data_IF_498655886347
#
_entry.id   IF_498655886347
#
_cell.length_a   1.000
_cell.length_b   1.000
_cell.length_c   1.000
_cell.angle_alpha   90.00
_cell.angle_beta   90.00
_cell.angle_gamma   90.00
#
_symmetry.space_group_name_H-M   'P 1'
#
loop_
_entity.id
_entity.type
_entity.pdbx_description
1 polymer ?
#
# COMPACT_ATOMS: atom_id res chain seq x y z
N UNK A 1 -26.33 -13.42 25.95
CA UNK A 1 -26.12 -12.14 24.91
C UNK A 1 -25.10 -11.67 24.59
N UNK A 2 -24.42 -11.90 23.52
CA UNK A 2 -22.83 -11.30 23.73
C UNK A 2 -22.85 -11.21 21.66
N UNK A 3 -23.59 -12.64 20.89
CA UNK A 3 -23.06 -12.66 19.89
C UNK A 3 -23.56 -11.34 18.76
N UNK A 4 -24.58 -10.59 18.87
CA UNK A 4 -25.50 -9.43 18.42
C UNK A 4 -24.32 -8.45 18.40
N UNK A 5 -23.39 -8.25 19.01
CA UNK A 5 -23.06 -6.67 18.94
C UNK A 5 -21.90 -6.58 18.13
N UNK A 6 -21.57 -7.90 17.63
CA UNK A 6 -20.27 -7.74 16.20
C UNK A 6 -20.64 -7.69 15.11
N UNK A 7 -22.46 -7.93 14.71
CA UNK A 7 -23.21 -8.18 13.43
C UNK A 7 -23.04 -6.86 12.81
N UNK A 8 -23.55 -6.00 14.09
CA UNK A 8 -24.12 -4.33 13.55
C UNK A 8 -22.78 -3.57 13.76
N UNK A 9 -21.31 -3.92 13.71
CA UNK A 9 -20.35 -3.09 13.42
C UNK A 9 -20.12 -3.41 11.77
N UNK A 10 -21.03 -3.47 10.86
CA UNK A 10 -20.64 -3.93 9.55
C UNK A 10 -21.53 -2.70 8.63
N UNK A 11 -21.50 -1.61 9.61
CA UNK A 11 -22.07 0.01 8.92
C UNK A 11 -20.73 0.33 8.43
N UNK A 12 -20.74 0.35 6.67
CA UNK A 12 -19.70 0.32 5.84
C UNK A 12 -18.82 0.98 6.22
N UNK A 13 -17.57 0.22 6.85
CA UNK A 13 -16.17 1.12 6.85
C UNK A 13 -16.25 2.03 5.63
N UNK A 14 -15.80 3.32 5.90
CA UNK A 14 -15.52 3.65 4.79
C UNK A 14 -14.10 4.05 5.08
N UNK A 15 -13.89 3.44 3.42
CA UNK A 15 -12.66 2.76 3.59
C UNK A 15 -11.75 3.24 2.04
N UNK A 16 -13.00 4.49 1.89
CA UNK A 16 -12.29 5.58 0.51
C UNK A 16 -12.12 6.62 1.27
N UNK A 17 -10.42 6.92 0.52
CA UNK A 17 -9.45 8.28 1.23
C UNK A 17 -9.04 8.17 -0.24
N UNK A 18 -9.64 10.01 -0.38
CA UNK A 18 -8.95 11.09 -1.85
C UNK A 18 -7.35 10.88 -1.16
N UNK A 19 -6.75 10.71 -2.60
CA UNK A 19 -4.89 10.88 -1.91
C UNK A 19 -4.69 12.26 -2.68
N UNK A 20 -3.74 13.31 -2.03
CA UNK A 20 -3.54 14.85 -2.41
C UNK A 20 -2.79 14.35 -3.89
N UNK A 21 -2.71 14.94 -4.30
CA UNK A 21 -2.21 15.09 -5.66
C UNK A 21 -0.68 15.60 -4.93
N UNK A 22 -0.02 16.11 -3.99
CA UNK A 22 1.05 16.72 -3.44
C UNK A 22 1.34 15.27 -3.10
N UNK A 23 0.94 14.32 -1.82
CA UNK A 23 1.54 13.47 -2.04
C UNK A 23 1.81 12.51 -3.02
N UNK A 24 1.02 12.19 -4.01
CA UNK A 24 1.47 11.40 -5.47
C UNK A 24 2.37 11.96 -5.85
N UNK A 25 2.76 13.54 -5.93
CA UNK A 25 3.92 13.85 -7.02
C UNK A 25 5.22 13.58 -6.05
N UNK A 26 4.88 14.04 -4.95
CA UNK A 26 6.17 13.44 -4.02
C UNK A 26 7.05 12.31 -4.25
N UNK A 27 6.00 11.39 -4.30
CA UNK A 27 6.33 9.49 -4.42
C UNK A 27 6.73 9.24 -6.05
N UNK A 28 5.78 9.78 -6.61
CA UNK A 28 5.95 9.47 -8.46
C UNK A 28 7.09 10.45 -9.00
N UNK A 29 7.84 11.32 -8.37
CA UNK A 29 9.22 11.80 -8.64
C UNK A 29 10.04 10.88 -9.26
N UNK A 30 10.05 9.76 -8.05
CA UNK A 30 11.48 8.74 -8.37
C UNK A 30 10.87 7.68 -9.35
N UNK A 31 10.22 7.70 -10.06
CA UNK A 31 9.77 6.48 -10.84
C UNK A 31 10.01 6.99 -12.22
N UNK A 32 9.93 8.17 -12.56
CA UNK A 32 9.91 9.11 -13.78
C UNK A 32 10.35 7.88 -15.00
N UNK A 33 11.99 7.12 -15.43
CA UNK A 33 12.61 6.87 -16.13
C UNK A 33 11.50 5.20 -16.37
N UNK A 34 10.86 4.73 -14.90
CA UNK A 34 10.64 3.47 -15.53
C UNK A 34 9.06 3.52 -15.91
N UNK A 35 7.93 4.48 -16.00
CA UNK A 35 7.09 5.07 -16.39
C UNK A 35 7.08 5.33 -18.01
N UNK A 36 7.88 5.40 -18.94
CA UNK A 36 8.72 5.89 -20.25
C UNK A 36 8.68 4.57 -21.25
N UNK A 37 7.27 4.63 -22.46
CA UNK A 37 7.03 4.04 -23.14
C UNK A 37 6.30 2.97 -22.48
N UNK A 38 5.25 3.50 -21.58
CA UNK A 38 4.79 2.43 -20.16
C UNK A 38 2.79 2.76 -20.84
N UNK A 39 1.54 1.80 -20.77
CA UNK A 39 0.78 1.79 -20.61
C UNK A 39 0.43 2.04 -19.31
N UNK A 40 -0.10 2.68 -18.94
CA UNK A 40 -0.59 3.00 -17.37
C UNK A 40 -1.69 2.81 -17.18
N UNK A 41 -1.96 2.16 -15.67
CA UNK A 41 -3.41 2.05 -15.70
C UNK A 41 -3.97 2.37 -14.35
N UNK A 42 -4.82 3.52 -14.32
CA UNK A 42 -5.23 4.35 -13.09
C UNK A 42 -6.43 3.53 -13.02
N UNK A 43 -6.80 2.19 -12.29
CA UNK A 43 -8.03 2.00 -11.63
C UNK A 43 -8.57 3.02 -10.34
N UNK A 44 -9.38 3.43 -10.73
CA UNK A 44 -10.06 4.49 -10.33
C UNK A 44 -11.77 4.49 -9.91
N UNK A 45 -12.36 5.10 -8.84
CA UNK A 45 -13.54 4.50 -8.33
C UNK A 45 -13.99 6.20 -8.94
N UNK A 46 -13.46 7.10 -9.67
CA UNK A 46 -13.61 7.88 -10.89
C UNK A 46 -12.65 8.59 -10.99
N UNK A 47 -12.37 8.64 -12.33
CA UNK A 47 -11.55 9.56 -13.09
C UNK A 47 -11.40 10.93 -13.08
N UNK A 48 -12.29 11.57 -12.75
CA UNK A 48 -12.80 12.95 -12.69
C UNK A 48 -12.22 13.36 -11.87
N UNK A 49 -12.29 12.89 -10.56
CA UNK A 49 -11.77 13.20 -9.08
C UNK A 49 -10.51 12.41 -9.17
N UNK A 50 -9.82 11.80 -9.76
CA UNK A 50 -8.65 11.30 -9.62
C UNK A 50 -7.48 11.58 -9.62
N UNK A 51 -6.80 12.77 -8.54
CA UNK A 51 -5.08 12.21 -8.40
C UNK A 51 -4.60 11.89 -9.29
N UNK A 52 -4.13 10.84 -9.19
CA UNK A 52 -3.47 9.51 -10.12
C UNK A 52 -3.74 10.14 -11.58
N UNK A 53 -5.14 9.90 -11.90
CA UNK A 53 -5.40 10.45 -13.58
C UNK A 53 -4.79 12.00 -13.97
N UNK A 54 -5.12 12.50 -12.97
CA UNK A 54 -4.39 14.21 -13.26
C UNK A 54 -3.00 14.03 -13.51
N UNK A 55 -2.22 13.44 -12.16
CA UNK A 55 -1.45 13.66 -12.41
C UNK A 55 -0.58 12.99 -13.88
N UNK A 56 -0.71 11.70 -13.82
CA UNK A 56 -0.46 11.13 -15.31
C UNK A 56 -0.72 11.43 -16.59
N UNK A 57 -2.21 12.66 -16.77
CA UNK A 57 -2.23 13.19 -17.84
C UNK A 57 -1.70 14.81 -17.93
N UNK A 58 -1.84 15.46 -16.97
CA UNK A 58 -0.78 16.53 -17.24
C UNK A 58 0.55 16.19 -17.38
N UNK A 59 1.25 15.01 -16.94
CA UNK A 59 2.60 14.69 -17.10
C UNK A 59 2.96 13.96 -18.09
N UNK A 60 1.96 13.60 -18.88
CA UNK A 60 2.07 12.34 -19.89
C UNK A 60 2.66 12.66 -21.00
N UNK A 61 3.56 13.97 -21.87
CA UNK A 61 4.73 13.65 -22.81
C UNK A 61 5.83 13.88 -21.38
N UNK A 62 6.01 14.71 -20.31
CA UNK A 62 6.89 14.91 -19.56
C UNK A 62 7.33 13.28 -19.14
N UNK A 63 6.92 12.36 -18.77
CA UNK A 63 6.73 11.04 -18.80
C UNK A 63 7.12 10.18 -19.87
N UNK A 64 6.96 10.60 -20.96
CA UNK A 64 6.73 9.75 -21.99
C UNK A 64 6.00 8.55 -21.93
N UNK A 65 5.08 8.86 -21.59
CA UNK A 65 3.95 7.87 -21.22
C UNK A 65 3.03 7.21 -22.47
N UNK A 66 3.09 5.94 -23.24
CA UNK A 66 2.84 5.16 -24.49
C UNK A 66 0.96 5.27 -24.62
N UNK A 67 0.08 5.34 -23.13
CA UNK A 67 -0.76 5.14 -23.32
C UNK A 67 -0.90 5.21 -22.01
N UNK A 68 -2.15 6.22 -21.28
CA UNK A 68 -2.88 6.34 -20.35
C UNK A 68 -4.29 5.95 -20.48
N UNK A 69 -4.83 4.80 -19.33
CA UNK A 69 -6.14 4.66 -19.03
C UNK A 69 -6.40 4.80 -17.71
N UNK A 70 -8.02 5.12 -17.37
CA UNK A 70 -8.72 5.18 -16.58
C UNK A 70 -10.17 4.55 -16.36
N UNK A 71 -10.50 3.84 -15.45
CA UNK A 71 -11.48 3.62 -15.21
C UNK A 71 -12.72 4.05 -14.10
N UNK A 72 -14.02 4.41 -14.10
CA UNK A 72 -14.71 4.73 -13.18
C UNK A 72 -15.64 3.53 -12.52
N UNK A 73 -15.83 3.38 -11.20
CA UNK A 73 -16.90 2.35 -11.06
C UNK A 73 -18.54 3.01 -10.72
N UNK A 74 -19.33 1.82 -10.89
CA UNK A 74 -20.38 2.84 -10.82
C UNK A 74 -21.29 2.96 -9.07
N UNK A 75 -20.14 2.21 -8.12
CA UNK A 75 -20.77 1.94 -7.04
C UNK A 75 -20.25 3.05 -6.04
N UNK A 76 -19.91 4.06 -6.20
CA UNK A 76 -19.05 5.21 -6.06
C UNK A 76 -19.80 6.24 -5.09
N UNK A 77 -19.72 6.15 -3.27
CA UNK A 77 -20.48 7.05 -2.65
C UNK A 77 -20.64 9.09 -3.11
N UNK A 78 -19.59 9.03 -3.90
CA UNK A 78 -19.50 10.75 -4.10
C UNK A 78 -20.31 10.94 -5.02
N UNK A 79 -21.62 11.90 -4.68
CA UNK A 79 -22.30 13.19 -5.10
C UNK A 79 -21.22 13.62 -6.05
N UNK A 80 -21.09 14.01 -6.94
CA UNK A 80 -20.19 14.75 -7.64
C UNK A 80 -20.91 16.44 -7.40
N UNK A 81 -19.71 16.44 -5.95
CA UNK A 81 -19.97 18.20 -5.88
C UNK A 81 -18.94 18.85 -6.67
N UNK A 82 -17.43 18.03 -6.43
CA UNK A 82 -16.46 19.03 -7.64
C UNK A 82 -16.93 18.74 -9.15
N UNK A 83 -17.60 19.94 -9.92
CA UNK A 83 -17.66 20.12 -10.99
C UNK A 83 -18.09 19.30 -11.84
N UNK A 84 -18.94 20.78 -12.58
CA UNK A 84 -19.40 20.28 -14.07
C UNK A 84 -18.26 20.69 -15.11
N UNK A 85 -16.82 19.75 -14.65
CA UNK A 85 -15.95 20.08 -15.25
C UNK A 85 -15.95 19.59 -16.36
N UNK A 86 -16.52 18.69 -17.00
CA UNK A 86 -16.53 18.32 -18.62
C UNK A 86 -17.91 17.49 -19.26
N UNK A 87 -18.68 18.61 -19.91
CA UNK A 87 -19.33 18.42 -20.89
C UNK A 87 -18.79 16.99 -21.97
N UNK A 88 -18.04 16.11 -21.54
CA UNK A 88 -18.10 15.11 -22.41
C UNK A 88 -18.42 14.51 -23.45
N UNK A 89 -17.47 14.61 -24.69
CA UNK A 89 -18.59 14.38 -26.10
C UNK A 89 -18.35 12.80 -25.96
N UNK A 90 -19.65 12.07 -25.56
CA UNK A 90 -19.68 10.70 -25.74
C UNK A 90 -20.02 10.03 -24.23
N UNK A 91 -20.15 10.86 -23.59
CA UNK A 91 -21.00 10.45 -22.07
C UNK A 91 -22.12 11.37 -22.44
N UNK A 92 -23.28 10.84 -22.17
CA UNK A 92 -24.53 11.96 -21.80
C UNK A 92 -24.88 11.43 -20.20
N UNK A 93 -25.00 12.81 -19.56
CA UNK A 93 -25.12 13.07 -18.16
C UNK A 93 -26.31 12.53 -17.87
N UNK A 94 -26.45 11.03 -17.75
CA UNK A 94 -28.01 10.33 -17.37
C UNK A 94 -27.97 10.25 -15.62
N UNK A 95 -29.33 9.93 -15.04
CA UNK A 95 -29.35 9.89 -13.56
C UNK A 95 -28.79 8.84 -13.02
N UNK A 96 -28.21 7.95 -13.61
CA UNK A 96 -27.07 6.80 -12.77
C UNK A 96 -25.82 7.50 -13.49
N UNK A 97 -24.54 6.92 -12.95
CA UNK A 97 -22.94 7.07 -12.81
C UNK A 97 -22.79 5.78 -13.40
N UNK A 98 -22.87 5.58 -14.77
CA UNK A 98 -22.25 4.41 -15.78
C UNK A 98 -20.88 4.50 -15.27
N UNK A 99 -19.81 3.29 -15.41
CA UNK A 99 -18.56 2.98 -15.80
C UNK A 99 -18.45 3.49 -17.01
N UNK A 100 -17.47 4.12 -17.00
CA UNK A 100 -16.28 4.31 -18.13
C UNK A 100 -15.40 4.01 -18.12
N UNK A 101 -14.62 3.82 -19.41
CA UNK A 101 -12.96 4.19 -19.55
C UNK A 101 -12.14 5.17 -20.44
N UNK A 102 -11.66 5.80 -19.47
CA UNK A 102 -11.04 6.71 -20.54
C UNK A 102 -9.57 6.49 -20.81
N UNK A 103 -9.26 6.74 -22.29
CA UNK A 103 -7.97 6.17 -22.88
C UNK A 103 -7.26 7.68 -23.62
N UNK A 104 -5.86 7.78 -23.02
CA UNK A 104 -5.16 8.95 -23.95
C UNK A 104 -3.61 8.56 -24.39
N UNK A 105 -3.26 8.38 -25.39
CA UNK A 105 -2.60 7.80 -26.58
C UNK A 105 -1.60 9.29 -26.91
N UNK A 106 -2.02 10.01 -26.89
CA UNK A 106 -1.05 11.49 -27.36
C UNK A 106 -2.01 12.92 -26.67
N UNK A 107 -0.68 13.53 -26.06
CA UNK A 107 -1.41 15.37 -25.72
C UNK A 107 -0.79 16.18 -26.84
N UNK A 108 -0.98 16.79 -27.37
CA UNK A 108 -0.74 18.08 -28.05
C UNK A 108 -1.65 18.98 -28.19
N UNK A 109 -1.12 20.31 -28.05
CA UNK A 109 -1.60 21.59 -27.88
C UNK A 109 -2.88 21.69 -28.79
N UNK A 110 -3.48 21.30 -28.03
CA UNK A 110 -5.12 21.31 -28.64
C UNK A 110 -6.03 22.67 -28.47
N UNK A 111 -5.85 23.14 -27.83
CA UNK A 111 -5.99 24.35 -27.35
C UNK A 111 -5.44 25.86 -28.45
N UNK A 112 -4.06 25.64 -28.61
CA UNK A 112 -3.37 26.39 -29.23
C UNK A 112 -3.06 27.80 -28.54
N UNK A 113 -2.24 27.56 -27.32
CA UNK A 113 -1.99 28.52 -26.36
C UNK A 113 -0.55 28.56 -26.48
N UNK A 114 0.19 27.65 -26.78
CA UNK A 114 1.64 27.06 -27.29
C UNK A 114 1.97 27.01 -25.83
N UNK A 115 1.48 26.22 -25.00
CA UNK A 115 2.02 25.13 -23.75
C UNK A 115 1.12 23.26 -24.11
N UNK A 116 1.70 22.50 -23.43
CA UNK A 116 1.12 21.00 -23.68
C UNK A 116 0.82 20.99 -22.07
N UNK A 117 -0.46 20.95 -21.33
CA UNK A 117 -0.48 21.04 -20.06
C UNK A 117 -2.13 20.20 -20.09
N UNK A 118 -2.50 20.51 -18.74
CA UNK A 118 -3.96 19.57 -17.88
C UNK A 118 -4.83 20.32 -19.14
N UNK A 119 -5.29 21.54 -19.19
CA UNK A 119 -6.06 22.10 -20.38
C UNK A 119 -6.28 21.79 -21.66
N UNK A 120 -4.91 21.27 -21.91
CA UNK A 120 -5.30 20.18 -23.54
C UNK A 120 -5.81 18.53 -23.34
N UNK A 121 -5.32 17.70 -22.21
CA UNK A 121 -6.56 17.00 -21.76
C UNK A 121 -7.64 17.05 -21.48
N UNK A 122 -8.17 18.58 -21.17
CA UNK A 122 -9.54 18.86 -21.12
C UNK A 122 -10.63 19.54 -22.14
N UNK A 123 -9.63 19.36 -22.86
CA UNK A 123 -9.82 19.76 -24.51
C UNK A 123 -10.33 18.58 -25.02
N UNK A 124 -9.37 17.63 -25.30
CA UNK A 124 -9.60 16.82 -25.88
C UNK A 124 -10.37 15.80 -25.15
N UNK A 125 -10.92 15.94 -23.66
CA UNK A 125 -11.86 15.23 -22.89
C UNK A 125 -13.54 15.57 -23.73
N UNK A 126 -12.97 16.79 -23.86
CA UNK A 126 -14.56 17.66 -24.18
C UNK A 126 -14.96 17.20 -25.78
N UNK A 127 -13.46 17.09 -26.48
CA UNK A 127 -14.27 17.30 -28.17
C UNK A 127 -13.66 15.78 -29.29
N UNK A 128 -13.12 14.79 -28.22
CA UNK A 128 -12.63 13.52 -28.50
C UNK A 128 -13.51 12.50 -28.35
N UNK A 129 -14.75 12.22 -28.76
CA UNK A 129 -15.67 11.22 -28.40
C UNK A 129 -15.05 9.91 -28.10
N UNK A 130 -13.69 9.46 -28.42
CA UNK A 130 -13.12 8.22 -28.80
C UNK A 130 -11.81 8.12 -27.07
N UNK A 131 -11.77 9.37 -26.53
CA UNK A 131 -11.29 9.59 -25.68
C UNK A 131 -11.78 8.60 -24.38
N UNK A 132 -13.57 9.25 -24.22
CA UNK A 132 -14.09 7.93 -23.26
C UNK A 132 -15.48 7.05 -23.72
N UNK A 133 -15.21 6.03 -23.09
CA UNK A 133 -16.61 4.91 -23.89
C UNK A 133 -16.73 4.47 -22.28
N UNK A 134 -18.73 4.37 -22.26
CA UNK A 134 -18.89 3.59 -21.34
C UNK A 134 -18.91 1.97 -21.63
N UNK A 135 -18.21 1.67 -19.85
CA UNK A 135 -17.49 0.15 -20.21
C UNK A 135 -19.61 -0.80 -19.71
N UNK A 136 -19.61 -1.77 -20.36
CA UNK A 136 -20.61 -2.55 -20.11
C UNK A 136 -21.00 -3.46 -18.42
N UNK A 137 -19.49 -3.68 -17.94
CA UNK A 137 -19.66 -4.04 -16.58
C UNK A 137 -19.75 -2.94 -15.23
N UNK A 138 -19.52 -2.98 -14.10
CA UNK A 138 -19.54 -2.52 -13.28
C UNK A 138 -18.01 -1.50 -12.89
N UNK A 139 -17.64 -1.94 -13.82
CA UNK A 139 -16.23 -1.08 -13.41
C UNK A 139 -15.16 -1.40 -12.45
N UNK A 140 -15.69 -2.59 -11.34
CA UNK A 140 -14.69 -2.84 -10.56
C UNK A 140 -13.74 -3.96 -10.97
N UNK A 141 -12.23 -3.89 -10.40
CA UNK A 141 -11.04 -4.38 -11.01
C UNK A 141 -11.56 -5.81 -11.32
N UNK A 142 -12.19 -6.37 -10.68
CA UNK A 142 -12.62 -8.07 -11.31
C UNK A 142 -13.54 -8.13 -11.90
N UNK A 143 -13.99 -7.10 -12.98
CA UNK A 143 -15.19 -7.30 -14.52
C UNK A 143 -14.10 -7.48 -14.99
N UNK A 144 -14.92 -8.48 -16.70
CA UNK A 144 -14.10 -8.90 -17.45
C UNK A 144 -13.53 -7.72 -18.38
N UNK A 145 -13.89 -6.77 -18.35
CA UNK A 145 -13.67 -5.34 -19.29
C UNK A 145 -12.35 -4.74 -18.34
N UNK A 146 -12.42 -5.04 -16.99
CA UNK A 146 -11.34 -4.54 -16.71
C UNK A 146 -10.03 -4.92 -16.37
N UNK A 147 -10.66 -6.41 -16.13
CA UNK A 147 -9.11 -7.48 -16.34
C UNK A 147 -8.72 -7.33 -17.77
N UNK A 148 -9.45 -7.38 -19.01
CA UNK A 148 -8.67 -6.95 -20.11
C UNK A 148 -7.67 -5.63 -20.27
N UNK A 149 -8.48 -4.40 -19.32
CA UNK A 149 -7.46 -3.19 -19.44
C UNK A 149 -6.25 -3.89 -18.54
N UNK A 150 -6.38 -4.52 -17.73
CA UNK A 150 -5.29 -4.84 -16.55
C UNK A 150 -3.96 -5.85 -17.53
N UNK A 151 -4.83 -6.73 -18.32
CA UNK A 151 -3.76 -7.28 -19.05
C UNK A 151 -3.62 -6.35 -20.46
N UNK A 152 -3.70 -5.60 -21.09
CA UNK A 152 -3.47 -4.45 -21.66
C UNK A 152 -1.92 -3.51 -20.64
N UNK A 153 -2.36 -3.14 -19.76
CA UNK A 153 -1.40 -2.24 -19.10
C UNK A 153 0.02 -2.95 -18.39
N UNK A 154 0.71 -2.45 -18.89
CA UNK A 154 2.26 -2.31 -17.86
C UNK A 154 2.20 -1.78 -16.96
N UNK A 155 1.64 -0.93 -16.00
CA UNK A 155 2.17 -0.18 -14.76
C UNK A 155 0.56 0.12 -14.10
N UNK A 156 0.72 -0.56 -13.01
CA UNK A 156 -1.04 -0.21 -12.41
C UNK A 156 -0.58 1.14 -11.01
N UNK A 157 -1.10 2.24 -11.03
CA UNK A 157 -1.18 2.91 -9.99
C UNK A 157 -2.56 3.88 -9.40
N UNK A 158 -2.82 3.40 -8.27
CA UNK A 158 -3.84 3.19 -7.69
C UNK A 158 -3.90 3.29 -5.96
N UNK A 159 -5.12 3.37 -5.43
CA UNK A 159 -5.48 3.78 -3.97
C UNK A 159 -6.91 2.52 -4.04
N UNK A 160 -6.71 1.36 -3.64
CA UNK A 160 -7.63 0.51 -4.03
C UNK A 160 -7.85 0.46 -2.56
N UNK A 161 -9.43 0.55 -2.00
CA UNK A 161 -9.71 -0.27 -0.49
C UNK A 161 -8.96 -0.82 -0.05
N UNK A 162 -8.73 -0.83 1.24
CA UNK A 162 -7.65 -1.62 1.75
C UNK A 162 -8.33 -2.85 2.86
N UNK A 163 -9.66 -2.62 2.14
CA UNK A 163 -10.36 -4.37 2.59
C UNK A 163 -10.46 -5.01 1.35
N UNK A 164 -9.84 -4.91 -0.20
CA UNK A 164 -9.24 -5.68 -1.32
C UNK A 164 -8.29 -5.66 -1.03
N UNK A 165 -7.54 -4.75 -0.90
CA UNK A 165 -6.07 -5.10 -0.79
C UNK A 165 -4.96 -6.25 -1.42
N UNK A 166 -5.35 -7.30 0.31
CA UNK A 166 -4.88 -9.12 -0.35
C UNK A 166 -5.45 -9.09 -1.93
N UNK A 167 -6.72 -9.07 -2.39
CA UNK A 167 -7.07 -9.66 -3.87
C UNK A 167 -6.75 -8.88 -5.19
N UNK A 168 -6.44 -7.73 -4.67
CA UNK A 168 -6.22 -6.95 -5.59
C UNK A 168 -4.85 -6.94 -6.11
N UNK A 169 -3.85 -7.35 -4.85
CA UNK A 169 -2.62 -7.67 -5.00
C UNK A 169 -2.36 -8.82 -5.41
N UNK A 170 -2.98 -10.05 -5.22
CA UNK A 170 -2.94 -11.51 -5.93
C UNK A 170 -3.81 -11.41 -6.87
N UNK A 171 -4.64 -10.58 -7.91
CA UNK A 171 -4.50 -10.25 -8.79
C UNK A 171 -3.54 -9.70 -9.57
N UNK A 172 -2.74 -8.71 -9.04
CA UNK A 172 -1.70 -8.02 -9.81
C UNK A 172 -1.05 -8.87 -10.04
N UNK A 173 -0.28 -9.71 -9.16
CA UNK A 173 0.79 -10.71 -9.11
C UNK A 173 0.83 -11.88 -10.65
N UNK A 174 -0.60 -12.59 -10.12
CA UNK A 174 -1.34 -13.15 -11.47
C UNK A 174 -1.29 -12.72 -12.79
N UNK A 175 -1.30 -11.23 -13.00
CA UNK A 175 -1.29 -10.95 -13.91
C UNK A 175 0.17 -10.17 -14.47
N UNK A 176 1.41 -10.76 -13.69
CA UNK A 176 2.76 -10.03 -13.63
C UNK A 176 2.55 -8.41 -14.26
N UNK A 177 1.92 -8.00 -13.14
CA UNK A 177 1.56 -6.47 -13.42
C UNK A 177 3.27 -5.62 -12.83
N UNK A 178 3.11 -4.37 -12.94
CA UNK A 178 4.65 -3.87 -12.33
C UNK A 178 3.31 -2.51 -11.61
N UNK A 179 3.48 -2.18 -10.65
CA UNK A 179 2.29 -1.76 -9.65
C UNK A 179 3.19 -0.55 -8.76
N UNK A 180 2.42 -0.01 -8.27
CA UNK A 180 2.53 1.22 -7.08
C UNK A 180 1.45 1.55 -6.60
N UNK A 181 0.70 1.23 -5.51
CA UNK A 181 -0.31 1.85 -5.26
C UNK A 181 -0.24 1.78 -3.58
N UNK A 182 -1.60 2.40 -3.09
CA UNK A 182 -1.22 2.76 -1.83
C UNK A 182 -1.62 1.45 -0.81
N UNK A 183 -1.54 1.31 0.81
CA UNK A 183 -2.58 0.66 1.47
C UNK A 183 -1.98 0.40 2.64
N UNK A 184 -2.64 -0.13 3.77
CA UNK A 184 -2.39 -0.11 5.15
C UNK A 184 -1.20 -0.75 5.53
N UNK A 185 -0.36 0.12 6.65
CA UNK A 185 0.74 -0.83 6.81
C UNK A 185 0.89 -2.11 7.42
N UNK A 186 -0.16 -2.86 8.08
CA UNK A 186 -0.68 -4.06 8.80
C UNK A 186 -0.46 -5.04 7.63
N UNK A 187 -0.84 -4.41 6.28
CA UNK A 187 -0.59 -5.95 5.10
C UNK A 187 0.54 -6.62 5.40
N UNK A 188 1.74 -5.28 5.55
CA UNK A 188 3.21 -5.93 5.70
C UNK A 188 2.81 -7.82 6.44
N UNK A 189 2.03 -7.71 7.16
CA UNK A 189 1.79 -9.05 7.89
C UNK A 189 0.85 -9.61 7.14
N UNK A 190 0.48 -9.66 6.07
CA UNK A 190 -0.70 -10.20 5.66
C UNK A 190 0.25 -11.92 4.90
N UNK A 191 -0.39 -12.65 5.02
CA UNK A 191 0.26 -14.18 4.39
C UNK A 191 0.77 -13.53 2.78
N UNK A 192 -0.18 -13.18 1.74
CA UNK A 192 0.00 -12.78 0.31
C UNK A 192 1.59 -12.07 0.37
N UNK A 193 0.75 -11.10 0.77
CA UNK A 193 1.92 -9.79 0.65
C UNK A 193 3.34 -9.91 1.39
N UNK A 194 2.99 -10.80 3.01
CA UNK A 194 4.79 -11.21 3.36
C UNK A 194 5.75 -11.68 2.26
N UNK A 195 4.50 -12.74 1.52
CA UNK A 195 5.50 -13.81 0.91
C UNK A 195 6.15 -12.99 -0.16
N UNK A 196 5.40 -11.86 -0.67
CA UNK A 196 5.61 -11.32 -1.89
C UNK A 196 7.27 -10.53 -1.38
N UNK A 197 6.93 -9.83 0.19
CA UNK A 197 8.10 -9.08 0.25
C UNK A 197 9.28 -10.17 1.05
N UNK A 198 9.11 -11.58 1.52
CA UNK A 198 10.09 -12.43 1.30
C UNK A 198 10.83 -12.84 0.03
N UNK A 199 10.28 -13.08 -1.07
CA UNK A 199 10.64 -13.40 -2.33
C UNK A 199 11.47 -11.86 -2.75
N UNK A 200 11.44 -11.05 -2.48
CA UNK A 200 11.95 -9.67 -3.11
C UNK A 200 11.05 -9.32 -4.34
N UNK A 201 9.77 -9.43 -4.43
CA UNK A 201 8.77 -9.20 -5.17
C UNK A 201 7.83 -7.95 -4.98
N UNK A 202 7.76 -7.45 -3.83
CA UNK A 202 6.76 -6.56 -2.83
C UNK A 202 7.96 -5.50 -1.97
N UNK A 203 8.18 -4.13 -2.19
CA UNK A 203 8.33 -3.15 -1.44
C UNK A 203 7.63 -2.20 -1.03
N UNK A 204 7.91 -1.17 -0.21
CA UNK A 204 7.55 -0.10 0.12
C UNK A 204 7.98 1.49 -1.38
N UNK A 205 7.57 2.03 -1.31
CA UNK A 205 7.83 3.68 -2.11
C UNK A 205 8.51 4.17 -0.94
N UNK A 206 9.01 5.61 -1.66
CA UNK A 206 10.17 6.38 -0.92
C UNK A 206 9.44 6.82 0.44
N UNK A 207 7.52 7.63 0.33
CA UNK A 207 7.66 8.07 1.47
C UNK A 207 7.60 7.03 2.91
N UNK A 208 8.25 7.73 3.96
CA UNK A 208 8.66 7.47 5.07
C UNK A 208 7.19 6.55 5.99
N UNK A 209 7.26 5.65 6.58
CA UNK A 209 5.84 4.98 7.13
C UNK A 209 5.78 5.72 8.28
N UNK A 210 6.60 6.72 9.04
CA UNK A 210 5.99 7.43 9.92
C UNK A 210 4.96 9.00 9.56
N UNK A 211 5.10 9.08 8.57
CA UNK A 211 4.70 10.28 7.73
C UNK A 211 3.25 10.15 7.82
N UNK A 212 2.73 8.84 7.20
CA UNK A 212 1.56 8.37 7.31
C UNK A 212 0.97 9.57 5.95
N UNK A 213 -0.05 9.10 5.11
CA UNK A 213 -0.48 10.37 4.28
C UNK A 213 -2.16 10.66 4.36
N UNK A 214 -2.56 11.83 4.00
CA UNK A 214 -3.25 12.87 4.43
C UNK A 214 -4.28 12.65 3.32
N UNK A 215 -5.62 12.24 3.78
CA UNK A 215 -6.70 12.33 2.87
C UNK A 215 -8.23 12.89 2.96
N UNK A 216 -8.63 13.63 1.82
CA UNK A 216 -9.85 13.72 2.14
C UNK A 216 -10.65 12.83 2.66
N UNK A 217 -11.95 13.50 3.41
CA UNK A 217 -12.89 12.44 4.10
C UNK A 217 -13.90 13.17 3.49
N UNK A 218 -15.31 12.08 3.94
CA UNK A 218 -16.53 12.88 3.82
C UNK A 218 -17.13 13.74 4.62
N UNK A 219 -17.88 14.69 3.96
CA UNK A 219 -18.21 15.56 5.26
C UNK A 219 -18.80 15.01 6.75
N UNK A 220 -19.37 14.22 6.55
CA UNK A 220 -20.01 13.34 7.72
C UNK A 220 -18.95 12.35 8.56
N UNK A 221 -17.66 13.01 8.32
CA UNK A 221 -16.63 12.40 9.21
C UNK A 221 -16.85 13.49 10.42
N UNK A 222 -16.16 12.47 11.65
CA UNK A 222 -16.60 13.57 12.84
C UNK A 222 -15.06 13.97 13.14
N UNK A 223 -14.20 12.94 12.58
CA UNK A 223 -12.38 13.20 12.99
C UNK A 223 -12.07 13.32 11.64
N UNK A 224 -11.50 14.53 12.54
CA UNK A 224 -10.41 14.93 10.77
C UNK A 224 -9.47 15.80 11.60
N UNK A 225 -8.70 16.13 11.01
CA UNK A 225 -7.24 16.78 11.20
C UNK A 225 -7.23 18.65 11.10
N UNK A 226 -8.04 18.89 9.59
CA UNK A 226 -8.17 20.14 9.18
C UNK A 226 -9.07 20.55 8.44
N UNK A 227 -9.22 21.77 7.56
CA UNK A 227 -10.07 21.92 6.36
C UNK A 227 -8.97 22.63 5.25
N UNK A 228 -9.09 21.93 4.28
CA UNK A 228 -8.44 22.46 3.17
C UNK A 228 -8.91 24.04 2.64
N UNK A 229 -8.39 24.67 2.03
CA UNK A 229 -8.53 25.90 0.92
C UNK A 229 -9.68 25.56 0.28
N UNK A 230 -10.47 24.49 0.05
CA UNK A 230 -11.38 24.33 -0.84
C UNK A 230 -12.81 24.21 0.17
N UNK A 231 -12.79 23.88 1.12
CA UNK A 231 -13.45 23.57 2.40
C UNK A 231 -13.73 21.98 2.47
N UNK A 232 -12.74 21.32 1.90
CA UNK A 232 -12.81 19.63 2.20
C UNK A 232 -12.04 19.58 3.60
N UNK A 233 -12.83 18.30 4.43
CA UNK A 233 -11.94 17.45 5.71
C UNK A 233 -10.79 16.92 5.25
N UNK A 234 -9.71 17.32 5.88
CA UNK A 234 -8.71 16.33 5.70
C UNK A 234 -8.73 15.23 7.18
N UNK A 235 -8.45 14.15 6.49
CA UNK A 235 -7.72 12.99 7.64
C UNK A 235 -6.00 12.51 7.28
N UNK A 236 -5.67 12.53 8.41
CA UNK A 236 -4.34 11.47 8.47
C UNK A 236 -4.75 10.37 9.02
N UNK A 237 -4.14 9.44 8.10
CA UNK A 237 -4.04 7.97 8.69
C UNK A 237 -2.61 7.55 8.61
N UNK A 238 -2.03 7.68 9.62
CA UNK A 238 -0.84 7.04 10.28
C UNK A 238 -0.36 5.89 9.71
N UNK A 239 -1.09 4.95 9.29
CA UNK A 239 -0.85 3.71 8.96
C UNK A 239 -1.07 3.32 7.63
N UNK A 240 -1.16 4.50 6.40
CA UNK A 240 -1.36 4.46 4.83
C UNK A 240 0.46 4.60 4.08
N UNK A 241 1.13 3.84 3.51
CA UNK A 241 1.95 3.47 3.14
C UNK A 241 2.01 2.82 1.34
N UNK A 242 3.08 3.79 0.87
CA UNK A 242 3.33 2.77 -0.76
C UNK A 242 3.74 1.53 -0.94
N UNK A 243 3.16 0.29 -1.54
CA UNK A 243 3.94 -0.57 -2.05
C UNK A 243 3.84 -0.67 -3.18
N UNK A 244 4.75 -1.58 -4.07
CA UNK A 244 5.79 -1.45 -5.42
C UNK A 244 6.74 -2.78 -5.30
N UNK A 245 6.27 -3.00 -6.62
CA UNK A 245 7.28 -4.14 -7.22
C UNK A 245 8.28 -3.40 -8.19
N UNK A 246 8.09 -2.04 -8.62
CA UNK A 246 8.74 -0.92 -9.64
C UNK A 246 10.30 -1.08 -8.45
N UNK A 247 11.45 -0.48 -9.39
CA UNK A 247 12.57 -0.18 -8.49
C UNK A 247 12.60 1.17 -7.88
N UNK A 248 13.32 1.04 -6.51
CA UNK A 248 12.91 1.84 -5.17
C UNK A 248 14.62 1.92 -5.07
N UNK A 249 15.48 2.90 -5.17
CA UNK A 249 16.34 3.44 -4.66
C UNK A 249 17.20 3.29 -3.51
N UNK A 250 16.11 3.79 -2.81
CA UNK A 250 16.32 3.38 -0.79
C UNK A 250 16.53 1.69 -0.27
N UNK A 251 15.81 0.78 -1.51
CA UNK A 251 16.01 -0.25 -1.32
C UNK A 251 17.21 -1.22 -1.39
N UNK A 252 18.18 -0.70 -2.13
CA UNK A 252 19.55 -0.95 -2.31
C UNK A 252 20.58 0.06 -1.40
N UNK A 253 20.26 0.27 -0.44
CA UNK A 253 21.06 1.31 0.13
C UNK A 253 21.34 0.36 1.12
N UNK A 254 22.45 0.24 1.75
CA UNK A 254 22.74 -0.47 3.06
C UNK A 254 22.33 0.35 4.11
N UNK A 255 21.62 -0.05 5.56
CA UNK A 255 21.70 0.43 6.61
C UNK A 255 22.45 0.84 7.13
N UNK A 256 23.01 1.79 7.81
CA UNK A 256 23.95 1.98 8.61
C UNK A 256 23.98 1.23 10.05
N UNK A 257 24.41 0.53 10.46
CA UNK A 257 24.76 -0.38 11.71
C UNK A 257 25.89 0.02 12.52
N UNK A 258 25.49 0.79 13.83
CA UNK A 258 26.49 0.97 14.53
C UNK A 258 26.64 0.69 16.18
N UNK A 259 25.31 -0.32 16.36
CA UNK A 259 25.40 -1.09 17.66
C UNK A 259 25.95 -2.43 17.52
N UNK A 260 26.68 -2.77 19.04
CA UNK A 260 27.68 -4.55 18.63
C UNK A 260 26.76 -4.95 19.78
N UNK A 261 26.34 -6.49 19.55
CA UNK A 261 25.77 -7.40 20.00
C UNK A 261 27.08 -7.99 20.97
N UNK A 262 28.36 -7.98 20.99
CA UNK A 262 29.48 -8.90 22.40
C UNK A 262 29.75 -7.52 22.93
N UNK A 263 29.54 -7.83 24.18
CA UNK A 263 29.77 -7.19 25.09
C UNK A 263 27.99 -6.21 25.78
N UNK A 264 27.27 -6.12 25.03
CA UNK A 264 25.93 -6.17 25.23
C UNK A 264 24.69 -6.92 25.14
N UNK A 265 25.09 -7.94 25.24
CA UNK A 265 24.18 -9.30 25.03
C UNK A 265 22.82 -9.12 26.26
N UNK A 266 22.71 -8.59 27.46
CA UNK A 266 21.58 -7.89 28.16
C UNK A 266 20.71 -7.13 26.99
N UNK A 267 21.13 -6.54 26.42
CA UNK A 267 20.34 -5.32 25.62
C UNK A 267 19.68 -6.50 24.41
N UNK A 268 20.07 -7.26 24.44
CA UNK A 268 19.42 -8.59 22.93
C UNK A 268 18.60 -9.46 23.77
N UNK A 269 17.88 -9.62 24.60
CA UNK A 269 16.70 -10.70 25.20
C UNK A 269 17.29 -11.68 23.79
N UNK A 270 17.42 -13.29 24.44
CA UNK A 270 16.92 -14.02 23.73
C UNK A 270 15.34 -14.70 23.45
N UNK A 271 14.88 -15.21 22.26
CA UNK A 271 13.42 -16.00 22.32
C UNK A 271 13.77 -17.21 23.21
N UNK A 272 12.85 -17.31 23.84
CA UNK A 272 12.57 -18.88 24.56
C UNK A 272 12.42 -20.09 23.54
N UNK A 273 11.47 -19.99 22.58
CA UNK A 273 11.23 -20.30 21.67
C UNK A 273 11.39 -20.71 20.41
N UNK A 274 12.39 -19.96 20.26
CA UNK A 274 13.91 -19.69 18.76
C UNK A 274 14.80 -19.19 18.99
N UNK A 275 15.50 -20.15 18.31
CA UNK A 275 17.29 -19.40 18.23
C UNK A 275 17.42 -18.24 17.49
N UNK A 276 17.04 -17.11 18.27
CA UNK A 276 17.53 -15.61 17.77
C UNK A 276 17.45 -14.60 19.13
N UNK A 277 18.03 -13.59 18.74
CA UNK A 277 17.42 -12.26 19.88
C UNK A 277 16.50 -11.55 18.88
N UNK A 278 15.60 -10.82 20.19
CA UNK A 278 14.87 -9.93 20.06
C UNK A 278 15.40 -8.57 19.99
N UNK A 279 15.44 -8.05 19.01
CA UNK A 279 15.83 -6.56 18.66
C UNK A 279 14.53 -5.24 18.60
N UNK A 280 14.49 -4.92 19.45
CA UNK A 280 13.29 -3.76 19.71
C UNK A 280 12.81 -2.87 18.49
N UNK A 281 13.84 -2.36 18.05
CA UNK A 281 14.33 -1.35 17.11
C UNK A 281 14.85 -1.59 15.88
N UNK A 282 15.06 -1.15 14.74
CA UNK A 282 15.86 -1.01 13.64
C UNK A 282 17.01 -0.55 13.77
N UNK A 283 16.97 0.93 14.66
CA UNK A 283 18.17 1.11 14.94
C UNK A 283 19.20 0.20 15.66
N UNK A 284 18.69 -0.36 16.53
CA UNK A 284 19.42 -1.13 17.60
C UNK A 284 19.80 -2.53 17.23
N UNK A 285 19.88 -2.72 16.08
CA UNK A 285 20.50 -3.90 14.98
C UNK A 285 22.16 -3.80 15.09
N UNK A 286 22.45 -5.45 15.97
CA UNK A 286 23.58 -5.21 15.76
C UNK A 286 24.70 -5.37 14.81
N UNK A 287 25.92 -4.86 14.44
CA UNK A 287 26.58 -5.21 13.23
C UNK A 287 27.53 -6.49 13.22
N UNK A 288 27.62 -6.96 14.43
CA UNK A 288 28.51 -8.24 14.73
C UNK A 288 27.85 -9.38 15.06
N UNK A 289 26.41 -9.37 14.99
CA UNK A 289 25.18 -10.51 15.20
C UNK A 289 25.17 -11.19 14.04
N UNK A 290 25.53 -12.86 14.16
CA UNK A 290 25.65 -13.58 12.27
C UNK A 290 24.52 -14.61 12.85
N UNK A 291 23.47 -14.29 14.25
CA UNK A 291 22.58 -15.29 14.19
C UNK A 291 21.11 -14.62 14.11
N UNK A 292 19.88 -14.81 13.85
CA UNK A 292 18.92 -14.77 13.73
C UNK A 292 18.42 -13.48 14.41
N UNK A 293 17.45 -12.17 13.91
CA UNK A 293 17.22 -11.38 14.35
C UNK A 293 16.03 -10.92 14.51
N UNK A 294 15.10 -10.91 15.40
CA UNK A 294 13.64 -10.60 15.24
C UNK A 294 13.92 -9.04 15.42
N UNK A 295 13.42 -8.39 14.45
CA UNK A 295 13.44 -7.03 14.03
C UNK A 295 11.55 -6.65 13.65
N UNK A 296 11.10 -4.81 14.42
CA UNK A 296 9.90 -4.99 14.06
C UNK A 296 9.47 -4.82 12.87
N UNK A 297 8.35 -5.12 12.10
CA UNK A 297 7.37 -4.93 11.08
C UNK A 297 8.05 -3.73 10.00
N UNK A 298 8.33 -2.82 10.56
CA UNK A 298 8.37 -1.68 10.08
C UNK A 298 10.43 -1.50 9.01
N UNK A 299 10.68 -2.36 9.43
CA UNK A 299 12.30 -2.88 9.11
C UNK A 299 11.94 -3.06 7.62
N UNK A 300 10.97 -3.32 7.10
CA UNK A 300 10.41 -3.29 5.72
C UNK A 300 10.81 -2.25 4.48
N UNK A 301 10.85 -0.92 5.57
CA UNK A 301 11.06 0.05 4.53
C UNK A 301 12.14 0.57 4.67
N UNK A 302 13.28 -0.16 5.52
CA UNK A 302 14.68 0.15 4.94
C UNK A 302 15.50 -1.15 4.50
N UNK A 303 14.57 -2.37 4.42
CA UNK A 303 14.76 -3.16 3.65
C UNK A 303 16.01 -2.82 2.67
N UNK A 304 17.33 -3.66 2.97
CA UNK A 304 17.95 -3.96 1.39
C UNK A 304 18.36 -5.66 1.20
N UNK A 305 17.61 -5.93 0.61
CA UNK A 305 17.87 -7.49 -0.17
C UNK A 305 19.58 -8.30 0.15
N UNK A 306 20.43 -7.31 -0.11
CA UNK A 306 21.64 -7.56 -0.78
C UNK A 306 22.49 -7.19 0.90
N UNK A 307 21.86 -6.77 1.86
CA UNK A 307 22.13 -6.38 3.29
C UNK A 307 21.34 -7.69 3.81
N UNK A 308 20.45 -7.90 3.87
CA UNK A 308 19.51 -8.89 4.98
C UNK A 308 18.92 -9.70 3.95
N UNK A 309 18.57 -10.95 4.69
CA UNK A 309 17.95 -12.09 4.20
C UNK A 309 16.93 -11.93 5.07
N UNK A 310 15.37 -12.42 4.73
CA UNK A 310 14.40 -12.21 5.64
C UNK A 310 13.87 -13.63 5.79
N UNK A 311 13.72 -13.98 6.76
CA UNK A 311 13.73 -15.32 6.75
C UNK A 311 12.29 -16.06 7.58
N UNK A 312 11.37 -14.91 8.02
CA UNK A 312 10.05 -15.37 7.77
C UNK A 312 9.39 -14.45 9.11
N UNK A 313 8.00 -14.67 9.66
CA UNK A 313 7.40 -13.73 10.64
C UNK A 313 6.72 -14.50 11.85
N UNK A 314 7.61 -14.24 12.52
CA UNK A 314 7.58 -15.20 13.89
C UNK A 314 6.18 -14.35 14.65
N UNK A 315 5.16 -14.81 14.02
CA UNK A 315 3.62 -14.60 14.73
C UNK A 315 2.93 -16.04 14.36
N UNK A 316 1.61 -16.56 15.01
CA UNK A 316 1.20 -17.74 14.93
C UNK A 316 1.49 -18.53 14.13
N UNK A 317 0.83 -19.31 12.99
CA UNK A 317 1.23 -19.75 12.20
C UNK A 317 2.63 -19.69 11.38
N UNK A 318 2.42 -18.69 10.49
CA UNK A 318 4.21 -17.89 9.81
C UNK A 318 5.39 -18.25 10.87
N UNK A 319 5.06 -18.30 12.06
CA UNK A 319 6.23 -18.58 12.89
C UNK A 319 6.45 -19.88 13.03
N UNK A 320 5.69 -20.72 12.94
CA UNK A 320 5.54 -22.29 13.11
C UNK A 320 6.04 -22.90 12.04
N UNK A 321 5.72 -22.04 10.49
CA UNK A 321 6.48 -22.41 8.80
C UNK A 321 8.19 -21.52 9.18
N UNK A 322 8.53 -21.16 10.12
CA UNK A 322 9.97 -21.03 10.17
C UNK A 322 10.90 -21.28 11.38
N UNK A 323 9.94 -22.59 12.66
CA UNK A 323 10.72 -23.43 13.07
C UNK A 323 10.55 -22.72 14.72
N UNK A 324 9.76 -21.28 14.65
CA UNK A 324 9.11 -21.37 16.36
C UNK A 324 8.69 -21.97 16.70
N UNK A 325 9.03 -22.39 17.88
CA UNK A 325 8.79 -23.44 18.48
C UNK A 325 7.29 -23.46 19.93
N UNK A 326 6.53 -24.49 20.07
CA UNK A 326 5.34 -23.96 20.44
C UNK A 326 5.59 -23.42 22.22
N UNK A 327 4.76 -22.72 22.92
CA UNK A 327 5.26 -22.43 24.55
C UNK A 327 5.57 -23.99 25.10
N UNK A 328 7.03 -23.38 26.11
CA UNK A 328 6.81 -24.33 26.88
C UNK A 328 5.15 -24.48 28.35
N UNK A 329 4.85 -25.82 28.39
CA UNK A 329 4.04 -25.55 29.10
C UNK A 329 3.39 -24.63 30.22
N UNK A 330 4.59 -24.40 31.07
CA UNK A 330 4.05 -23.55 32.24
C UNK A 330 4.02 -22.51 31.88
N UNK A 331 4.63 -22.16 30.74
CA UNK A 331 4.97 -20.51 30.38
C UNK A 331 3.36 -20.53 29.61
N UNK A 332 2.88 -20.92 28.96
CA UNK A 332 1.41 -21.06 28.48
C UNK A 332 0.14 -21.16 29.38
N UNK A 333 0.58 -22.03 29.97
CA UNK A 333 -0.11 -21.42 31.67
C UNK A 333 -0.06 -20.43 32.52
N UNK A 334 0.76 -20.16 32.51
CA UNK A 334 1.04 -18.84 33.27
C UNK A 334 0.80 -17.39 32.34
N UNK A 335 0.73 -17.63 31.00
CA UNK A 335 0.14 -16.57 30.25
C UNK A 335 -1.56 -16.26 30.20
N UNK A 336 -2.10 -18.17 30.14
CA UNK A 336 -3.25 -17.69 29.94
C UNK A 336 -4.29 -17.40 31.61
N UNK A 337 -3.59 -18.06 32.38
CA UNK A 337 -4.12 -18.68 33.93
C UNK A 337 -4.06 -17.17 34.86
N UNK A 338 -2.58 -16.56 34.56
CA UNK A 338 -1.99 -15.29 35.69
C UNK A 338 -2.27 -14.01 34.69
N UNK A 339 -1.93 -14.00 33.63
CA UNK A 339 -1.84 -12.44 32.91
C UNK A 339 -2.85 -12.51 31.87
N UNK A 340 -4.18 -13.37 31.62
CA UNK A 340 -4.76 -13.68 31.10
C UNK A 340 -4.99 -13.25 29.79
N UNK A 341 -3.78 -13.66 29.05
CA UNK A 341 -3.52 -13.26 27.75
C UNK A 341 -3.59 -14.28 26.68
N UNK A 342 -3.77 -14.41 25.69
CA UNK A 342 -4.04 -15.56 24.50
C UNK A 342 -2.72 -16.48 24.23
N UNK A 343 -2.48 -17.47 24.02
CA UNK A 343 -0.95 -17.87 24.05
C UNK A 343 -1.19 -19.08 22.53
N UNK A 344 -0.59 -17.77 21.75
CA UNK A 344 -0.78 -18.96 20.06
C UNK A 344 0.58 -19.46 20.17
N UNK A 345 0.61 -20.69 19.46
CA UNK A 345 1.78 -21.76 19.02
C UNK A 345 2.18 -20.65 18.00
N UNK A 346 3.41 -20.72 17.98
CA UNK A 346 4.37 -19.75 16.87
C UNK A 346 4.19 -18.02 16.80
N UNK A 347 4.03 -17.80 18.29
CA UNK A 347 4.51 -16.53 18.46
C UNK A 347 5.84 -16.67 19.39
N UNK A 348 6.76 -15.87 18.82
CA UNK A 348 7.77 -15.44 20.00
C UNK A 348 7.61 -15.30 21.00
N UNK A 349 8.23 -15.25 22.19
CA UNK A 349 8.35 -15.06 23.46
C UNK A 349 9.40 -14.98 23.87
N UNK A 350 9.46 -13.84 25.06
CA UNK A 350 10.94 -14.12 25.73
C UNK A 350 10.63 -13.97 26.98
N UNK A 351 11.33 -14.32 27.94
CA UNK A 351 11.57 -14.41 29.69
C UNK A 351 12.33 -13.13 29.91
N UNK A 352 11.25 -12.40 30.81
CA UNK A 352 11.87 -10.58 31.51
C UNK A 352 11.36 -10.87 32.80
N UNK A 353 12.69 -10.75 33.21
CA UNK A 353 12.51 -11.38 34.88
C UNK A 353 11.10 -12.14 35.61
N UNK A 354 11.57 -13.33 34.88
CA UNK A 354 10.70 -14.34 35.02
C UNK A 354 8.83 -13.91 34.51
N UNK A 355 8.63 -12.98 33.86
CA UNK A 355 7.27 -13.00 33.18
C UNK A 355 7.48 -12.90 31.86
N UNK A 356 6.57 -14.00 31.43
CA UNK A 356 6.44 -14.18 29.99
C UNK A 356 5.70 -12.79 29.02
N UNK A 357 7.17 -12.68 28.06
CA UNK A 357 6.53 -11.23 27.64
C UNK A 357 6.64 -11.87 25.63
N UNK A 358 5.46 -11.14 24.80
CA UNK A 358 5.29 -11.62 23.38
C UNK A 358 5.88 -10.35 23.16
N UNK A 359 6.56 -10.05 22.03
CA UNK A 359 6.57 -8.64 21.26
C UNK A 359 5.62 -8.67 20.75
N UNK A 360 5.35 -7.54 19.66
CA UNK A 360 4.59 -7.00 18.90
C UNK A 360 5.28 -8.18 17.78
N UNK A 361 4.44 -8.50 16.60
CA UNK A 361 4.65 -8.89 15.75
C UNK A 361 6.40 -8.66 15.22
N UNK A 362 7.55 -10.27 14.72
CA UNK A 362 8.79 -9.35 14.29
C UNK A 362 9.05 -10.02 13.35
N UNK A 363 9.80 -9.61 12.10
CA UNK A 363 10.11 -9.97 11.35
C UNK A 363 12.08 -10.79 11.48
N UNK A 364 11.89 -12.14 11.37
CA UNK A 364 13.44 -12.88 11.05
C UNK A 364 13.99 -12.31 10.60
N UNK A 365 15.41 -12.09 10.23
CA UNK A 365 16.46 -11.60 9.52
C UNK A 365 17.31 -11.93 10.14
N UNK A 366 18.31 -12.27 8.72
CA UNK A 366 19.94 -12.58 8.85
C UNK A 366 20.47 -11.47 8.10
N UNK A 367 22.02 -11.27 8.77
CA UNK A 367 22.63 -9.99 8.17
C UNK A 367 23.57 -10.92 7.20
N UNK A 368 23.58 -10.54 5.56
CA UNK A 368 24.13 -11.14 4.60
C UNK A 368 25.81 -11.04 4.65
N UNK A 369 26.14 -9.75 5.19
CA UNK A 369 27.28 -9.04 5.01
C UNK A 369 28.74 -9.73 6.38
N UNK A 370 28.04 -10.41 7.12
CA UNK A 370 29.53 -11.38 8.02
C UNK A 370 29.38 -12.53 8.34
#
# INVERSE_FOLDING_TARGET
MAHDTLKNANKAKKDEFYTQLTDIEKELRHYKDQFKDKVVYCNADDPFESNFFKYFASNFNLLGIKKLIATSYSGSPILGTQISLFDIQGVKAEKEKEPIKIVINEVKDYNKDGAIDISDVEYLLKHDKNTAKKLKGSGDFRSNECVEILKEADIVVSNPPFSLFREYISQLEEHNKKFLIIGNTNAITYKETFALIKDNKLRTGYTNFNVGMFFVVPDDWEKYHHIDENGNKIARVSTSCWFTNLQVKKHTEDLILYKTYIGNEDQYPKYENFNGIEVSRVADIPIDYKGFMGVPITFIDKHNPEQFEIIGLGISNSGIDIGVQPYKPEHKKYRKEIQKRGAVDGDLYIMENGIVKVPYARIIIKNKRI
#
